data_IF_626589602074
#
_entry.id   IF_626589602074
#
_cell.length_a   1.000
_cell.length_b   1.000
_cell.length_c   1.000
_cell.angle_alpha   90.00
_cell.angle_beta   90.00
_cell.angle_gamma   90.00
#
_symmetry.space_group_name_H-M   'P 1'
#
loop_
_entity.id
_entity.type
_entity.pdbx_description
1 polymer ?
#
# COMPACT_ATOMS: atom_id res chain seq x y z
N UNK A 1 20.72 -11.54 -9.19
CA UNK A 1 19.88 -12.05 -7.29
C UNK A 1 18.18 -13.21 -8.09
N UNK A 2 18.99 -14.25 -7.88
CA UNK A 2 17.84 -14.82 -8.96
C UNK A 2 17.50 -15.18 -7.26
N UNK A 3 16.28 -14.74 -6.86
CA UNK A 3 15.15 -15.23 -5.89
C UNK A 3 14.66 -16.59 -6.80
N UNK A 4 14.31 -17.62 -6.04
CA UNK A 4 14.14 -18.82 -6.78
C UNK A 4 12.05 -18.28 -7.09
N UNK A 5 12.21 -18.30 -8.87
CA UNK A 5 10.63 -17.98 -9.35
C UNK A 5 9.71 -18.36 -9.26
N UNK A 6 10.14 -19.43 -8.07
CA UNK A 6 8.92 -20.39 -7.51
C UNK A 6 8.39 -19.83 -6.15
N UNK A 7 9.16 -19.11 -5.43
CA UNK A 7 8.95 -18.58 -4.34
C UNK A 7 8.19 -16.82 -4.30
N UNK A 8 9.00 -16.31 -5.19
CA UNK A 8 8.57 -14.83 -5.82
C UNK A 8 6.94 -15.18 -5.94
N UNK A 9 6.48 -16.36 -6.93
CA UNK A 9 5.11 -16.22 -7.56
C UNK A 9 4.32 -16.35 -6.29
N UNK A 10 4.80 -17.24 -5.22
CA UNK A 10 3.99 -17.72 -4.33
C UNK A 10 4.03 -16.90 -2.93
N UNK A 11 4.47 -15.71 -3.36
CA UNK A 11 4.38 -14.43 -1.69
C UNK A 11 4.06 -13.41 -3.06
N UNK A 12 3.63 -13.47 -4.48
CA UNK A 12 3.17 -12.55 -4.95
C UNK A 12 1.75 -12.36 -5.21
N UNK A 13 1.33 -13.88 -5.69
CA UNK A 13 -0.18 -14.04 -6.14
C UNK A 13 -0.95 -13.77 -4.62
N UNK A 14 -0.96 -13.79 -3.39
CA UNK A 14 -1.76 -13.89 -2.54
C UNK A 14 -1.55 -12.37 -2.14
N UNK A 15 0.21 -11.68 -2.14
CA UNK A 15 -0.27 -10.72 -1.54
C UNK A 15 -1.32 -9.48 -2.76
N UNK A 16 -0.96 -10.09 -4.25
CA UNK A 16 -1.80 -8.92 -5.14
C UNK A 16 -3.61 -9.16 -4.59
N UNK A 17 -3.67 -10.43 -4.73
CA UNK A 17 -5.22 -10.72 -4.35
C UNK A 17 -5.45 -9.88 -2.84
N UNK A 18 -4.55 -9.60 -1.79
CA UNK A 18 -4.82 -9.26 -0.20
C UNK A 18 -4.88 -7.71 -0.65
N UNK A 19 -4.21 -7.37 -1.55
CA UNK A 19 -4.08 -5.75 -2.07
C UNK A 19 -5.35 -5.35 -2.75
N UNK A 20 -5.72 -6.45 -3.61
CA UNK A 20 -6.87 -6.00 -4.27
C UNK A 20 -8.02 -6.32 -3.75
N UNK A 21 -8.38 -6.81 -2.39
CA UNK A 21 -9.32 -7.02 -1.45
C UNK A 21 -9.35 -5.62 -0.15
N UNK A 22 -8.12 -5.13 -0.10
CA UNK A 22 -8.14 -4.39 0.69
C UNK A 22 -7.99 -2.80 -0.13
N UNK A 23 -7.75 -2.80 -1.39
CA UNK A 23 -8.11 -1.59 -2.09
C UNK A 23 -9.82 -1.56 -2.48
N UNK A 24 -10.49 -2.55 -2.85
CA UNK A 24 -12.13 -2.99 -2.63
C UNK A 24 -12.70 -2.53 -0.97
N UNK A 25 -12.14 -1.62 -0.39
CA UNK A 25 -12.61 -2.38 1.03
C UNK A 25 -13.04 -3.35 1.58
N UNK A 26 -12.74 -4.45 0.95
CA UNK A 26 -13.66 -5.56 1.75
C UNK A 26 -12.34 -6.32 2.73
N UNK A 27 -11.30 -5.74 2.82
CA UNK A 27 -10.04 -6.42 3.34
C UNK A 27 -10.48 -6.08 5.32
N UNK A 28 -10.62 -4.93 6.14
CA UNK A 28 -10.75 -4.48 6.75
C UNK A 28 -9.11 -4.38 8.02
N UNK A 29 -9.10 -4.97 8.96
CA UNK A 29 -7.98 -4.14 9.36
C UNK A 29 -6.40 -5.70 8.65
N UNK A 30 -7.26 -6.50 8.12
CA UNK A 30 -5.95 -7.23 7.94
C UNK A 30 -5.42 -6.93 6.60
N UNK A 31 -6.04 -6.28 5.83
CA UNK A 31 -4.89 -5.56 4.84
C UNK A 31 -3.95 -4.75 5.06
N UNK A 32 -3.89 -4.57 6.17
CA UNK A 32 -2.38 -3.55 6.65
C UNK A 32 -1.24 -4.69 6.73
N UNK A 33 -1.42 -5.71 6.84
CA UNK A 33 -0.33 -6.68 7.47
C UNK A 33 0.32 -6.82 6.02
N UNK A 34 0.00 -6.80 4.53
CA UNK A 34 0.40 -6.93 3.64
C UNK A 34 2.25 -6.66 3.31
N UNK A 35 2.25 -5.41 3.28
CA UNK A 35 3.45 -4.15 3.21
C UNK A 35 4.27 -4.59 3.98
N UNK A 36 3.94 -4.68 5.83
CA UNK A 36 5.37 -5.43 6.78
C UNK A 36 5.30 -7.23 6.11
N UNK A 37 4.84 -8.00 6.04
CA UNK A 37 5.03 -9.19 5.30
C UNK A 37 6.02 -9.30 4.59
N UNK A 38 5.25 -8.50 3.22
CA UNK A 38 6.38 -8.39 1.87
C UNK A 38 7.54 -8.20 2.16
N UNK A 39 7.74 -7.14 2.86
CA UNK A 39 9.53 -6.70 2.98
C UNK A 39 10.37 -7.63 3.96
N UNK A 40 9.96 -8.39 4.19
CA UNK A 40 10.98 -9.69 4.96
C UNK A 40 11.39 -10.56 4.22
N UNK A 41 10.82 -10.60 2.87
CA UNK A 41 11.06 -11.66 1.82
C UNK A 41 11.95 -10.63 0.51
N UNK A 42 11.40 -9.43 0.42
CA UNK A 42 11.78 -8.56 -1.10
C UNK A 42 12.28 -7.15 -0.48
N UNK A 43 12.73 -6.29 -0.69
CA UNK A 43 13.21 -5.25 -1.10
C UNK A 43 12.03 -4.06 -0.89
N UNK A 44 11.67 -3.44 0.11
CA UNK A 44 10.55 -2.81 0.16
C UNK A 44 10.43 -1.63 -1.76
N UNK A 45 10.97 -1.12 -2.04
CA UNK A 45 11.43 -0.82 -3.00
C UNK A 45 11.52 -1.74 -4.28
N UNK A 46 11.56 -2.52 -4.22
CA UNK A 46 11.54 -3.66 -5.64
C UNK A 46 9.99 -4.45 -5.15
N UNK A 47 9.62 -4.32 -4.43
CA UNK A 47 7.90 -4.87 -3.93
C UNK A 47 7.04 -3.56 -4.87
N UNK A 48 7.36 -2.52 -3.99
CA UNK A 48 6.06 -1.07 -4.44
C UNK A 48 6.54 -1.26 -6.07
N UNK A 49 7.96 -1.22 -6.68
CA UNK A 49 8.00 -1.65 -8.18
C UNK A 49 7.33 -2.35 -8.86
N UNK A 50 6.96 -3.73 -8.57
CA UNK A 50 6.31 -4.77 -9.23
C UNK A 50 4.98 -4.35 -8.82
N UNK A 51 4.38 -3.80 -7.77
CA UNK A 51 3.01 -3.47 -7.68
C UNK A 51 2.58 -2.14 -8.51
N UNK A 52 3.41 -1.66 -8.38
CA UNK A 52 3.04 0.10 -9.15
C UNK A 52 2.02 0.14 -10.04
N UNK A 53 2.74 -1.21 -11.36
CA UNK A 53 1.82 -1.23 -12.30
C UNK A 53 0.34 -1.86 -12.22
N UNK A 54 -0.14 -3.06 -11.44
CA UNK A 54 -1.24 -3.48 -10.71
C UNK A 54 -1.90 -2.47 -9.97
N UNK A 55 -1.52 -1.59 -9.13
CA UNK A 55 -2.13 -0.76 -8.45
C UNK A 55 -2.87 0.15 -9.56
N UNK A 56 -2.31 1.21 -10.41
CA UNK A 56 -2.08 1.90 -11.46
C UNK A 56 -3.61 1.03 -12.10
N UNK A 57 -3.49 -0.37 -12.63
CA UNK A 57 -4.45 -0.94 -13.37
C UNK A 57 -5.81 -1.03 -12.47
N UNK A 58 -6.09 -0.93 -11.37
CA UNK A 58 -7.02 -1.12 -10.46
C UNK A 58 -7.28 0.24 -10.20
N UNK A 59 -6.41 1.14 -10.13
CA UNK A 59 -7.29 2.82 -10.03
C UNK A 59 -7.62 2.85 -11.41
N UNK A 60 -7.67 2.32 -12.63
CA UNK A 60 -8.18 2.93 -13.60
C UNK A 60 -9.44 2.08 -13.82
N UNK A 61 -9.45 0.85 -13.40
CA UNK A 61 -10.83 -0.08 -13.28
C UNK A 61 -11.78 0.73 -12.28
N UNK A 62 -11.48 1.24 -10.92
CA UNK A 62 -11.72 1.28 -10.16
C UNK A 62 -12.96 2.64 -10.64
N UNK A 63 -11.55 3.78 -11.06
CA UNK A 63 -12.57 5.16 -11.48
C UNK A 63 -13.73 4.48 -12.82
N UNK A 64 -12.99 3.62 -13.53
CA UNK A 64 -13.94 3.04 -14.59
C UNK A 64 -15.76 2.52 -14.25
N UNK A 65 -15.41 1.78 -13.19
CA UNK A 65 -16.50 1.55 -12.32
C UNK A 65 -17.42 2.73 -11.79
N UNK A 66 -16.69 3.31 -10.97
CA UNK A 66 -17.27 4.19 -10.07
C UNK A 66 -17.53 6.11 -11.14
N UNK A 67 -17.16 5.85 -12.25
CA UNK A 67 -17.49 7.27 -12.90
C UNK A 67 -18.76 8.41 -12.77
N UNK A 68 -19.97 6.82 -12.66
CA UNK A 68 -21.70 7.58 -12.40
C UNK A 68 -22.01 7.84 -11.90
N UNK A 69 -21.46 7.40 -10.03
CA UNK A 69 -21.90 7.74 -8.69
C UNK A 69 -21.06 7.90 -7.76
N UNK A 70 -20.39 9.63 -8.45
CA UNK A 70 -19.13 10.33 -7.91
C UNK A 70 -19.96 11.54 -7.40
N UNK A 71 -19.36 11.96 -6.14
CA UNK A 71 -19.51 13.57 -5.73
C UNK A 71 -18.44 14.58 -6.05
N UNK A 72 -18.73 15.75 -6.86
CA UNK A 72 -17.78 16.67 -7.15
C UNK A 72 -16.80 17.31 -6.13
N UNK A 73 -18.02 17.52 -5.18
CA UNK A 73 -17.60 18.66 -4.04
C UNK A 73 -16.69 17.69 -3.08
N UNK A 74 -17.26 16.30 -2.86
CA UNK A 74 -15.73 15.85 -1.95
C UNK A 74 -14.85 15.67 -2.86
N UNK A 75 -14.37 15.58 -4.42
CA UNK A 75 -13.18 15.28 -5.10
C UNK A 75 -12.74 16.37 -5.07
N UNK A 76 -13.43 17.34 -5.56
CA UNK A 76 -12.52 18.69 -5.39
C UNK A 76 -11.94 19.31 -3.94
N UNK A 77 -12.29 18.62 -2.47
CA UNK A 77 -11.38 18.82 -1.49
C UNK A 77 -10.47 17.67 -1.04
N UNK A 78 -10.36 16.71 -2.04
CA UNK A 78 -9.65 15.44 -2.03
C UNK A 78 -8.35 15.81 -2.36
N UNK A 79 -8.71 16.12 -4.20
CA UNK A 79 -7.54 15.97 -4.72
C UNK A 79 -6.15 17.20 -4.36
N UNK A 80 -6.67 18.54 -3.40
CA UNK A 80 -5.57 19.10 -3.13
C UNK A 80 -4.71 18.38 -2.43
N UNK A 81 -5.23 17.94 -1.78
CA UNK A 81 -4.41 16.94 -0.20
C UNK A 81 -3.80 16.26 -0.78
N UNK A 82 -4.67 15.35 -1.69
CA UNK A 82 -3.76 14.25 -2.31
C UNK A 82 -2.60 14.66 -3.45
N UNK A 83 -2.70 15.80 -4.06
CA UNK A 83 -1.75 16.24 -4.84
C UNK A 83 -0.83 16.89 -3.62
N UNK A 84 -0.58 17.51 -3.03
CA UNK A 84 0.40 18.11 -2.05
C UNK A 84 1.22 16.72 -1.29
N UNK A 85 0.01 15.73 -0.56
CA UNK A 85 0.71 14.54 -0.35
C UNK A 85 1.98 13.73 -1.49
N UNK A 86 1.30 13.21 -2.67
CA UNK A 86 1.93 13.02 -3.41
C UNK A 86 3.30 14.18 -4.02
N UNK A 87 3.16 15.18 -3.97
CA UNK A 87 4.03 15.90 -4.60
C UNK A 87 5.22 15.94 -3.20
N UNK A 88 5.01 16.04 -2.14
CA UNK A 88 5.69 16.03 -1.03
C UNK A 88 6.26 14.82 -0.57
N UNK A 89 5.72 13.46 -0.78
CA UNK A 89 6.00 12.00 -0.55
C UNK A 89 7.17 12.06 -1.84
N UNK A 90 7.38 12.60 -3.12
CA UNK A 90 7.84 12.14 -3.80
C UNK A 90 9.12 13.01 -4.09
N UNK A 91 9.08 14.32 -3.46
CA UNK A 91 10.41 15.17 -3.13
C UNK A 91 11.07 14.47 -2.10
N UNK A 92 10.24 13.99 -0.76
CA UNK A 92 10.80 13.33 0.28
C UNK A 92 12.04 11.62 -0.12
N UNK A 93 11.07 11.33 -1.10
CA UNK A 93 11.71 9.89 -1.87
C UNK A 93 12.80 9.98 -2.04
N UNK A 94 13.79 11.17 -2.43
CA UNK A 94 14.90 11.04 -3.08
C UNK A 94 15.98 11.10 -1.49
N UNK A 95 15.79 11.12 -0.56
CA UNK A 95 16.12 11.42 0.38
C UNK A 95 16.11 10.33 1.32
N UNK A 96 15.38 9.05 0.79
CA UNK A 96 15.12 8.01 1.70
C UNK A 96 16.13 6.72 0.96
N UNK A 97 17.30 6.35 1.91
CA UNK A 97 17.37 5.11 1.38
C UNK A 97 16.42 4.01 2.01
N UNK A 98 16.86 2.41 1.35
CA UNK A 98 16.36 1.38 1.28
C UNK A 98 16.21 1.00 2.57
N UNK A 99 17.37 0.83 3.51
CA UNK A 99 17.15 0.51 4.95
C UNK A 99 15.92 2.38 5.59
N UNK A 100 16.34 3.19 5.75
CA UNK A 100 15.41 4.06 6.05
C UNK A 100 13.96 3.48 6.17
N UNK A 101 13.69 3.23 4.94
CA UNK A 101 12.15 2.89 4.33
C UNK A 101 11.87 1.69 5.23
N UNK A 102 12.71 0.60 5.31
CA UNK A 102 12.52 -0.57 5.81
C UNK A 102 11.80 -0.05 7.64
N UNK A 103 13.13 0.65 8.23
CA UNK A 103 12.75 1.14 9.42
C UNK A 103 11.20 1.73 9.50
N UNK A 104 11.10 2.56 9.08
CA UNK A 104 9.59 3.08 9.15
C UNK A 104 8.85 2.65 9.19
N UNK A 105 8.97 1.36 7.39
CA UNK A 105 7.41 0.03 7.47
C UNK A 105 7.31 -0.29 8.85
N UNK A 106 8.26 -0.65 9.38
CA UNK A 106 8.53 -1.30 10.85
C UNK A 106 7.72 -0.79 11.87
N UNK A 107 8.21 0.49 12.08
CA UNK A 107 7.68 1.55 13.04
C UNK A 107 5.71 2.04 12.93
N UNK A 108 5.79 2.10 11.44
CA UNK A 108 4.22 2.24 11.55
C UNK A 108 3.67 0.60 11.68
N UNK A 109 4.25 -0.38 11.59
CA UNK A 109 3.76 -1.69 12.00
C UNK A 109 3.62 -1.84 12.83
N UNK A 110 4.88 -1.84 13.34
CA UNK A 110 4.65 -1.81 15.63
C UNK A 110 3.33 -0.85 16.28
N UNK A 111 3.19 0.14 15.63
CA UNK A 111 3.04 1.41 16.36
C UNK A 111 0.92 0.91 15.53
N UNK A 112 0.56 0.51 14.81
CA UNK A 112 -0.44 -0.56 14.29
C UNK A 112 -1.04 -1.08 15.41
N UNK A 113 0.01 -2.21 15.56
CA UNK A 113 -0.21 -3.20 16.48
C UNK A 113 -0.60 -2.70 17.75
N UNK A 114 0.18 -2.18 18.23
CA UNK A 114 0.51 -1.66 19.40
C UNK A 114 -1.47 -0.54 19.85
N UNK A 115 -1.60 0.23 18.76
CA UNK A 115 -2.77 1.01 18.58
C UNK A 115 -4.32 -0.14 18.64
N UNK A 116 -4.11 -1.13 17.77
CA UNK A 116 -4.60 -2.28 18.36
C UNK A 116 -4.73 -3.53 19.15
N UNK A 117 -4.27 -3.06 19.87
CA UNK A 117 -4.28 -3.31 21.29
C UNK A 117 -4.87 -3.03 22.28
N UNK A 118 -4.28 -1.44 22.29
CA UNK A 118 -5.15 -0.43 23.32
C UNK A 118 -6.43 -0.32 22.90
N UNK A 119 -7.10 -0.28 21.64
CA UNK A 119 -8.65 -0.24 21.15
C UNK A 119 -9.12 -1.30 21.67
N UNK A 120 -8.56 -2.27 21.32
CA UNK A 120 -9.38 -3.87 21.97
C UNK A 120 -9.67 -3.68 23.13
N UNK A 121 -9.03 -2.95 24.09
CA UNK A 121 -9.22 -3.19 25.73
C UNK A 121 -10.39 -2.14 26.30
N UNK A 122 -10.90 -1.35 25.21
CA UNK A 122 -11.82 -0.51 25.43
C UNK A 122 -13.22 -0.43 25.08
#
# INVERSE_FOLDING_TARGET
MIFDINLFYFVAIPAVILYGVAKGGFAGPIAVVGVPLMSIVVSPLQAAAIMLPILCLQDVIAVLSYRRKFHYKNLQTLLPGALLGIIAGTLWFRYLSDDLIRIFIGVISITFVLNYLIIKES
#
